data_IF_792280548951
#
_entry.id   IF_792280548951
#
_cell.length_a   1.000
_cell.length_b   1.000
_cell.length_c   1.000
_cell.angle_alpha   90.00
_cell.angle_beta   90.00
_cell.angle_gamma   90.00
#
_symmetry.space_group_name_H-M   'P 1'
#
loop_
_entity.id
_entity.type
_entity.pdbx_description
1 polymer ?
#
# COMPACT_ATOMS: atom_id res chain seq x y z
N UNK A 1 -14.84 21.02 -0.48
CA UNK A 1 -13.69 20.86 -1.21
C UNK A 1 -13.97 20.77 -3.21
N UNK A 2 -13.48 21.88 -4.36
CA UNK A 2 -13.69 21.56 -5.79
C UNK A 2 -13.87 20.25 -5.80
N UNK A 3 -14.91 19.82 -6.95
CA UNK A 3 -14.71 18.62 -7.90
C UNK A 3 -13.81 17.65 -8.09
N UNK A 4 -13.19 18.87 -9.02
CA UNK A 4 -11.80 18.52 -9.85
C UNK A 4 -10.78 18.29 -8.73
N UNK A 5 -10.49 18.62 -7.71
CA UNK A 5 -9.47 18.62 -6.52
C UNK A 5 -9.99 17.18 -6.48
N UNK A 6 -10.84 16.14 -5.73
CA UNK A 6 -11.15 15.05 -5.24
C UNK A 6 -11.02 14.33 -6.08
N UNK A 7 -11.04 14.65 -7.81
CA UNK A 7 -10.61 13.49 -9.09
C UNK A 7 -8.97 13.50 -9.41
N UNK A 8 -8.08 14.45 -8.42
CA UNK A 8 -6.77 14.22 -8.28
C UNK A 8 -6.28 13.42 -6.80
N UNK A 9 -6.87 13.20 -6.14
CA UNK A 9 -6.81 12.41 -4.67
C UNK A 9 -6.00 11.13 -5.05
N UNK A 10 -6.72 10.67 -6.02
CA UNK A 10 -6.47 8.88 -6.46
C UNK A 10 -5.30 9.43 -7.05
N UNK A 11 -4.62 9.80 -7.62
CA UNK A 11 -3.65 9.71 -8.67
C UNK A 11 -2.24 10.43 -7.86
N UNK A 12 -2.91 10.96 -6.96
CA UNK A 12 -1.21 11.84 -5.71
C UNK A 12 -1.70 10.17 -4.82
N UNK A 13 -2.66 9.75 -4.57
CA UNK A 13 -2.04 8.58 -3.86
C UNK A 13 -1.43 7.33 -4.21
N UNK A 14 -2.14 7.02 -5.26
CA UNK A 14 -0.85 6.26 -6.14
C UNK A 14 0.75 6.50 -6.38
N UNK A 15 0.69 7.65 -6.96
CA UNK A 15 2.40 8.35 -7.24
C UNK A 15 3.07 8.06 -5.78
N UNK A 16 2.20 8.85 -4.55
CA UNK A 16 3.01 8.86 -3.28
C UNK A 16 3.24 6.84 -2.55
N UNK A 17 2.20 6.29 -3.03
CA UNK A 17 1.90 4.73 -2.48
C UNK A 17 3.37 4.19 -3.46
N UNK A 18 3.38 4.08 -4.83
CA UNK A 18 4.39 3.68 -5.26
C UNK A 18 6.04 3.98 -5.09
N UNK A 19 5.63 4.85 -4.49
CA UNK A 19 7.55 5.24 -3.77
C UNK A 19 7.88 4.26 -2.66
N UNK A 20 7.05 4.12 -2.17
CA UNK A 20 7.39 3.11 -0.78
C UNK A 20 7.95 1.69 -1.23
N UNK A 21 7.45 1.25 -2.65
CA UNK A 21 8.53 -0.14 -3.33
C UNK A 21 9.43 0.21 -3.18
N UNK A 22 9.56 1.75 -4.35
CA UNK A 22 11.45 2.15 -4.53
C UNK A 22 12.32 2.13 -3.21
N UNK A 23 11.31 2.58 -2.26
CA UNK A 23 12.09 2.88 -1.05
C UNK A 23 12.76 1.59 -0.49
N UNK A 24 11.65 0.87 -0.60
CA UNK A 24 12.26 -0.76 -0.16
C UNK A 24 13.28 -1.90 -0.86
N UNK A 25 12.92 -1.20 -1.92
CA UNK A 25 13.96 -1.78 -3.00
C UNK A 25 15.71 -1.24 -2.71
N UNK A 26 15.63 0.49 -2.52
CA UNK A 26 16.76 0.99 -2.19
C UNK A 26 17.43 0.63 -0.81
N UNK A 27 16.28 0.68 -0.17
CA UNK A 27 16.92 0.38 1.46
C UNK A 27 17.18 -0.54 2.00
N UNK A 28 16.24 -1.75 1.45
CA UNK A 28 16.46 -3.33 2.19
C UNK A 28 17.67 -3.48 1.88
N UNK A 29 18.69 -2.80 0.97
CA UNK A 29 20.31 -4.06 0.78
C UNK A 29 21.08 -3.63 1.89
N UNK A 30 20.39 -2.47 2.39
CA UNK A 30 21.24 -1.59 3.58
C UNK A 30 20.88 -1.66 5.08
N UNK A 31 19.98 -2.13 5.43
CA UNK A 31 18.88 -2.31 6.61
C UNK A 31 17.92 -3.36 6.58
N UNK A 32 18.03 -3.98 7.67
CA UNK A 32 17.15 -5.28 8.17
C UNK A 32 15.51 -4.34 7.65
N UNK A 33 14.74 -5.41 7.11
CA UNK A 33 13.23 -4.16 6.89
C UNK A 33 12.83 -3.59 8.21
N UNK A 34 12.70 -4.58 9.47
CA UNK A 34 12.09 -3.73 9.59
C UNK A 34 12.74 -2.56 10.87
N UNK A 35 13.99 -2.89 10.82
CA UNK A 35 14.56 -1.55 11.22
C UNK A 35 14.41 -0.40 10.34
N UNK A 36 14.18 -0.88 8.67
CA UNK A 36 14.16 0.04 7.63
C UNK A 36 12.48 0.75 7.60
N UNK A 37 11.35 0.00 8.12
CA UNK A 37 10.44 0.40 8.74
C UNK A 37 10.13 1.18 9.66
N UNK A 38 10.69 0.86 10.53
CA UNK A 38 10.98 1.55 12.16
C UNK A 38 11.28 3.04 11.84
N UNK A 39 12.68 3.17 10.74
CA UNK A 39 13.04 4.65 10.89
C UNK A 39 11.83 5.72 10.20
N UNK A 40 11.47 4.94 8.76
CA UNK A 40 10.30 5.23 7.81
C UNK A 40 8.95 5.34 9.05
N UNK A 41 8.57 5.33 9.53
CA UNK A 41 7.06 5.31 10.36
C UNK A 41 7.70 6.01 11.86
N UNK A 42 8.86 6.59 12.06
CA UNK A 42 9.15 7.16 13.09
C UNK A 42 9.43 8.89 12.16
N UNK A 43 9.67 9.24 10.71
CA UNK A 43 9.47 10.32 9.81
C UNK A 43 8.25 10.82 9.60
N UNK A 44 7.29 9.35 8.88
CA UNK A 44 5.33 8.95 8.79
C UNK A 44 5.37 10.31 10.64
N UNK A 45 5.76 9.58 11.29
CA UNK A 45 4.86 10.50 12.56
C UNK A 45 5.20 11.37 13.16
N UNK A 46 6.73 11.98 13.00
CA UNK A 46 6.87 13.39 12.99
C UNK A 46 6.44 14.67 11.96
N UNK A 47 6.07 14.28 10.65
CA UNK A 47 5.29 14.76 9.85
C UNK A 47 3.65 15.17 9.62
N UNK A 48 3.27 13.64 10.16
CA UNK A 48 1.77 13.54 10.52
C UNK A 48 1.68 14.71 11.57
N UNK A 49 2.65 14.55 12.31
CA UNK A 49 2.21 15.08 14.23
C UNK A 49 2.23 16.74 13.26
N UNK A 50 3.45 17.50 12.85
CA UNK A 50 3.26 18.60 12.05
C UNK A 50 2.16 19.02 11.31
N UNK A 51 1.78 18.09 10.87
CA UNK A 51 0.65 18.14 9.69
C UNK A 51 -1.10 18.69 10.81
N UNK A 52 -1.23 17.71 11.53
CA UNK A 52 -2.07 17.41 12.91
C UNK A 52 -2.07 19.03 13.64
N UNK A 53 -0.70 19.34 14.37
CA UNK A 53 -0.86 20.44 15.07
C UNK A 53 -1.29 21.84 13.85
N UNK A 54 -0.58 21.63 13.13
CA UNK A 54 -0.99 22.44 12.24
C UNK A 54 -2.49 23.16 11.63
N UNK A 55 -3.10 21.97 11.55
CA UNK A 55 -4.60 21.88 10.81
C UNK A 55 -5.37 21.75 12.25
N UNK A 56 -4.70 21.47 13.36
CA UNK A 56 -5.65 21.86 14.27
C UNK A 56 -6.38 20.71 14.41
N UNK A 57 -6.29 19.23 14.10
CA UNK A 57 -7.05 18.23 14.21
C UNK A 57 -7.75 17.71 15.14
N UNK A 58 -8.63 17.19 15.19
CA UNK A 58 -9.48 16.89 16.29
C UNK A 58 -8.84 15.49 17.14
N UNK A 59 -8.05 15.84 18.65
CA UNK A 59 -7.48 13.85 19.41
C UNK A 59 -8.50 13.30 19.66
N UNK A 60 -8.31 11.60 19.75
CA UNK A 60 -9.23 10.98 20.05
C UNK A 60 -9.68 11.05 21.88
N UNK A 61 -11.01 11.44 21.60
CA UNK A 61 -11.70 11.96 23.03
C UNK A 61 -11.71 10.95 24.43
N UNK A 62 -11.58 9.50 23.47
CA UNK A 62 -11.48 8.38 24.24
C UNK A 62 -10.81 7.15 24.08
N UNK A 63 -10.71 6.64 25.10
CA UNK A 63 -9.14 5.36 25.48
C UNK A 63 -9.86 4.58 24.30
N UNK A 64 -11.37 4.29 24.45
CA UNK A 64 -11.81 3.17 23.23
C UNK A 64 -11.42 3.63 21.83
N UNK A 65 -11.55 4.88 21.84
CA UNK A 65 -11.48 5.05 20.33
C UNK A 65 -9.66 5.27 20.06
N UNK A 66 -8.81 5.54 20.95
CA UNK A 66 -7.33 5.49 20.65
C UNK A 66 -7.44 4.10 20.70
N UNK A 67 -7.68 2.78 21.35
CA UNK A 67 -7.64 1.81 21.08
C UNK A 67 -7.96 1.13 19.37
N UNK A 68 -9.08 1.47 18.67
CA UNK A 68 -9.45 1.01 18.02
C UNK A 68 -8.14 2.02 16.95
N UNK A 69 -7.75 3.40 16.58
CA UNK A 69 -7.23 3.88 16.32
C UNK A 69 -5.41 3.04 16.06
N UNK A 70 -4.97 2.57 17.36
CA UNK A 70 -3.86 1.57 17.16
C UNK A 70 -4.30 0.16 17.28
N UNK A 71 -5.23 -0.28 16.97
CA UNK A 71 -5.43 -1.77 16.63
C UNK A 71 -5.31 -2.13 15.40
N UNK A 72 -6.05 -0.57 14.24
CA UNK A 72 -6.17 -0.46 12.91
C UNK A 72 -4.55 0.05 12.27
N UNK A 73 -4.00 0.58 12.88
CA UNK A 73 -2.47 1.00 12.79
C UNK A 73 -1.74 -0.08 12.70
N UNK A 74 -1.67 -0.78 13.75
CA UNK A 74 -1.07 -2.23 14.15
C UNK A 74 -1.39 -2.90 13.04
N UNK A 75 -2.39 -3.45 12.40
CA UNK A 75 -3.22 -4.53 11.54
C UNK A 75 -2.48 -4.02 10.19
N UNK A 76 -2.64 -2.77 10.01
CA UNK A 76 -2.40 -1.82 8.35
C UNK A 76 -0.90 -1.80 8.64
N UNK A 77 -0.03 -0.97 9.48
CA UNK A 77 1.25 -0.87 9.11
C UNK A 77 2.44 -1.84 9.78
N UNK A 78 1.75 -2.75 10.92
CA UNK A 78 3.01 -3.91 11.58
C UNK A 78 2.85 -5.25 10.71
N UNK A 79 1.99 -5.69 10.29
CA UNK A 79 1.29 -6.82 10.40
C UNK A 79 0.91 -6.78 8.42
N UNK A 80 0.80 -5.98 8.23
CA UNK A 80 0.40 -5.99 6.90
C UNK A 80 1.59 -5.45 6.02
N UNK A 81 2.07 -4.17 6.15
CA UNK A 81 3.22 -3.62 5.82
C UNK A 81 5.16 -4.40 5.90
N UNK A 82 5.00 -4.88 7.50
CA UNK A 82 5.89 -5.73 8.25
C UNK A 82 5.81 -6.81 7.82
N UNK A 83 4.93 -7.66 7.31
CA UNK A 83 4.84 -8.80 6.62
C UNK A 83 5.31 -9.08 5.25
N UNK A 84 4.82 -8.06 4.06
CA UNK A 84 5.13 -8.06 3.13
C UNK A 84 6.67 -7.67 2.69
N UNK A 85 7.52 -6.70 3.58
CA UNK A 85 9.05 -6.60 3.52
C UNK A 85 9.49 -7.58 3.97
N UNK A 86 8.90 -8.43 5.50
CA UNK A 86 9.71 -9.47 5.51
C UNK A 86 9.69 -10.53 4.30
N UNK A 87 8.60 -11.14 4.02
CA UNK A 87 7.81 -12.27 2.75
C UNK A 87 9.43 -11.83 1.42
N UNK A 88 9.12 -10.64 1.30
CA UNK A 88 10.45 -9.76 0.19
C UNK A 88 11.44 -10.14 0.75
N UNK A 89 12.36 -9.80 1.77
CA UNK A 89 13.46 -10.26 2.47
C UNK A 89 13.48 -11.76 2.30
N UNK A 90 13.09 -12.84 2.85
CA UNK A 90 12.73 -14.13 2.55
C UNK A 90 12.82 -14.86 1.09
N UNK A 91 12.72 -13.56 0.26
CA UNK A 91 12.78 -13.94 -1.24
C UNK A 91 11.61 -14.12 -2.16
N UNK A 92 10.44 -13.68 -1.64
CA UNK A 92 9.23 -13.79 -2.38
C UNK A 92 9.92 -12.35 -3.33
N UNK A 93 9.74 -12.92 -4.87
CA UNK A 93 9.73 -11.89 -5.59
C UNK A 93 8.96 -10.60 -5.80
N UNK A 94 9.53 -9.45 -5.58
CA UNK A 94 8.41 -7.95 -5.69
C UNK A 94 7.11 -8.10 -6.22
N UNK A 95 7.53 -8.35 -7.34
CA UNK A 95 6.38 -8.88 -8.51
C UNK A 95 5.21 -9.12 -8.08
N UNK A 96 5.53 -10.45 -7.48
CA UNK A 96 4.27 -11.70 -6.61
C UNK A 96 3.91 -10.78 -5.45
N UNK A 97 4.38 -10.07 -4.76
CA UNK A 97 4.36 -9.34 -3.41
C UNK A 97 3.37 -8.08 -4.09
N UNK A 98 3.71 -7.31 -4.58
CA UNK A 98 2.75 -6.25 -5.51
C UNK A 98 1.34 -6.77 -6.62
N UNK A 99 1.37 -8.05 -6.83
CA UNK A 99 0.22 -8.80 -6.85
C UNK A 99 -0.93 -8.69 -6.36
N UNK A 100 -0.10 -9.61 -4.84
CA UNK A 100 -1.06 -9.82 -3.76
C UNK A 100 -1.37 -8.37 -3.04
N UNK A 101 -0.75 -7.76 -3.42
CA UNK A 101 -1.03 -6.46 -2.87
C UNK A 101 -2.08 -5.74 -3.80
N UNK A 102 -2.08 -5.72 -4.99
CA UNK A 102 -2.61 -5.23 -5.93
C UNK A 102 -4.29 -5.77 -6.05
N UNK A 103 -4.26 -7.00 -5.52
CA UNK A 103 -5.86 -7.32 -4.96
C UNK A 103 -6.56 -6.79 -3.94
N UNK A 104 -5.94 -6.21 -2.84
CA UNK A 104 -6.78 -5.42 -2.39
C UNK A 104 -7.72 -4.65 -2.35
N UNK A 105 -7.64 -3.66 -3.41
CA UNK A 105 -8.83 -2.68 -3.86
C UNK A 105 -9.59 -3.93 -4.60
N UNK A 106 -9.58 -4.55 -5.45
CA UNK A 106 -10.97 -5.79 -5.31
C UNK A 106 -11.31 -6.49 -3.92
N UNK A 107 -10.59 -6.51 -3.43
CA UNK A 107 -11.31 -7.38 -2.40
C UNK A 107 -11.96 -6.40 -1.38
N UNK A 108 -11.89 -4.89 -1.29
CA UNK A 108 -12.13 -4.04 -0.81
C UNK A 108 -13.44 -3.44 -1.70
N UNK A 109 -13.56 -3.81 -2.88
CA UNK A 109 -14.49 -3.21 -3.61
C UNK A 109 -15.89 -4.64 -3.28
N UNK A 110 -15.02 -6.24 -3.26
CA UNK A 110 -16.49 -6.87 -3.18
C UNK A 110 -16.72 -6.69 -1.70
N UNK A 111 -16.08 -6.29 -0.56
CA UNK A 111 -16.15 -6.10 0.77
C UNK A 111 -17.14 -5.37 0.96
N UNK A 112 -17.16 -3.88 0.14
CA UNK A 112 -17.97 -2.81 0.39
C UNK A 112 -19.62 -3.08 0.05
N UNK A 113 -19.65 -4.02 -0.88
CA UNK A 113 -21.31 -4.44 -1.62
C UNK A 113 -21.60 -5.29 -0.61
N UNK A 114 -20.59 -6.28 0.39
CA UNK A 114 -21.27 -6.90 1.04
C UNK A 114 -21.60 -6.59 2.79
N UNK A 115 -20.23 -5.57 3.30
CA UNK A 115 -20.75 -5.12 4.53
C UNK A 115 -21.08 -4.08 4.58
N UNK A 116 -21.17 -2.91 3.71
CA UNK A 116 -21.35 -1.73 3.55
C UNK A 116 -22.79 -1.73 2.73
N UNK A 117 -23.50 -2.66 2.05
CA UNK A 117 -24.47 -2.29 1.18
C UNK A 117 -24.44 -1.65 -0.43
N UNK A 118 -23.18 -1.10 -0.44
CA UNK A 118 -22.65 -0.04 -1.73
C UNK A 118 -22.48 -0.71 -2.70
N UNK A 119 -22.99 0.06 -3.72
CA UNK A 119 -23.15 -0.62 -5.38
C UNK A 119 -21.78 -0.28 -6.51
N UNK A 120 -20.87 -1.02 -5.87
CA UNK A 120 -19.83 -0.59 -7.20
C UNK A 120 -20.35 -1.07 -8.79
N UNK A 121 -20.06 0.26 -9.26
CA UNK A 121 -20.45 0.38 -10.88
C UNK A 121 -19.94 -0.27 -11.55
N UNK A 122 -20.54 -0.90 -12.72
CA UNK A 122 -19.89 -1.79 -14.10
C UNK A 122 -18.59 -1.07 -14.55
N UNK A 123 -18.22 0.21 -14.57
CA UNK A 123 -17.65 1.21 -14.93
C UNK A 123 -16.38 0.80 -13.73
N UNK A 124 -16.11 1.19 -12.22
CA UNK A 124 -15.59 0.64 -11.79
C UNK A 124 -14.84 -0.49 -11.63
N UNK A 125 -15.93 -1.37 -11.93
CA UNK A 125 -15.67 -2.87 -12.28
C UNK A 125 -14.58 -3.36 -13.21
N UNK A 126 -14.64 -2.64 -14.33
CA UNK A 126 -13.97 -2.41 -15.65
C UNK A 126 -12.52 -1.71 -15.35
N UNK A 127 -12.65 -0.67 -14.65
CA UNK A 127 -11.37 -0.32 -14.32
C UNK A 127 -10.39 -0.92 -13.06
N UNK A 128 -11.27 -1.34 -12.26
CA UNK A 128 -10.28 -2.64 -11.38
C UNK A 128 -9.71 -3.76 -12.12
N UNK A 129 -10.31 -4.31 -13.41
CA UNK A 129 -9.87 -5.73 -13.93
C UNK A 129 -9.26 -4.93 -15.14
N UNK A 130 -9.02 -4.03 -14.92
CA UNK A 130 -7.60 -3.10 -16.29
C UNK A 130 -6.57 -2.95 -15.46
N UNK A 131 -6.74 -2.74 -14.52
CA UNK A 131 -5.72 -2.22 -13.30
C UNK A 131 -5.22 -3.38 -12.88
N UNK A 132 -5.65 -4.62 -12.64
CA UNK A 132 -5.34 -5.51 -12.40
C UNK A 132 -4.55 -6.24 -13.50
N UNK A 133 -5.53 -6.17 -14.67
CA UNK A 133 -4.48 -7.34 -15.36
C UNK A 133 -3.18 -6.59 -16.38
N UNK A 134 -2.72 -4.68 -15.80
CA UNK A 134 -2.28 -4.33 -16.13
C UNK A 134 -0.98 -4.87 -15.44
N UNK A 135 -1.14 -4.94 -14.17
CA UNK A 135 -0.16 -5.03 -12.95
C UNK A 135 0.55 -6.71 -13.08
N UNK A 136 -0.70 -7.31 -13.72
CA UNK A 136 -0.25 -8.93 -13.99
C UNK A 136 0.86 -8.62 -15.36
N UNK A 137 0.41 -8.13 -16.38
CA UNK A 137 1.40 -7.90 -17.69
C UNK A 137 2.65 -7.17 -17.19
N UNK A 138 2.71 -6.10 -16.14
CA UNK A 138 4.24 -5.45 -15.95
C UNK A 138 4.94 -6.94 -14.77
N UNK A 139 4.44 -7.19 -14.25
CA UNK A 139 4.75 -8.81 -13.00
C UNK A 139 5.51 -9.56 -13.92
N UNK A 140 4.54 -10.08 -14.69
CA UNK A 140 4.65 -11.52 -15.76
C UNK A 140 6.13 -10.89 -16.76
N UNK A 141 5.79 -9.95 -17.21
CA UNK A 141 7.24 -9.46 -18.13
C UNK A 141 9.00 -9.47 -17.51
N UNK A 142 7.98 -8.81 -16.35
CA UNK A 142 9.37 -8.85 -15.38
C UNK A 142 10.01 -10.25 -14.90
N UNK A 143 9.35 -11.30 -14.34
CA UNK A 143 9.58 -12.60 -14.14
C UNK A 143 10.33 -13.43 -15.32
N UNK A 144 9.96 -12.87 -16.45
CA UNK A 144 10.52 -13.20 -17.72
C UNK A 144 11.69 -13.54 -17.95
N UNK A 145 12.13 -11.74 -18.13
CA UNK A 145 13.48 -11.53 -18.11
C UNK A 145 14.27 -11.63 -17.28
N UNK A 146 13.92 -11.96 -15.68
CA UNK A 146 14.74 -12.38 -14.83
C UNK A 146 15.36 -13.90 -15.42
N UNK A 147 14.12 -14.65 -15.72
CA UNK A 147 14.92 -16.48 -15.54
C UNK A 147 15.28 -16.49 -17.25
N UNK A 148 15.31 -15.12 -17.93
CA UNK A 148 16.32 -15.43 -19.11
C UNK A 148 17.77 -14.97 -19.08
N UNK A 149 17.81 -14.71 -18.21
CA UNK A 149 19.01 -13.90 -17.76
C UNK A 149 19.94 -15.22 -16.63
N UNK A 150 19.25 -15.83 -15.91
CA UNK A 150 19.52 -16.84 -15.43
C UNK A 150 20.16 -17.70 -16.27
N UNK A 151 19.23 -18.55 -16.77
CA UNK A 151 19.56 -19.60 -18.01
C UNK A 151 20.77 -18.98 -18.75
N UNK A 152 21.13 -18.18 -18.72
CA UNK A 152 22.48 -17.48 -19.61
C UNK A 152 23.81 -17.87 -19.02
N UNK A 153 23.57 -17.76 -17.61
CA UNK A 153 24.87 -18.18 -16.96
C UNK A 153 25.06 -19.24 -16.79
#
# INVERSE_FOLDING_TARGET
MNPRAQALLPVFFVLLWSTGFIGAKLGLPYAEPLTFLSVRYVLVIAVMLLVALASRAPWPTSWTMAGHIAANGFLLHCLYLGGVFVSIKHGLPAGVAALVVGMQPLLTAVGAGWFLGERVSTRQWLGLALGFVGVALVVGGRAQIDSVTTSSL
#
